data_IF_887165995040
#
_entry.id   IF_887165995040
#
_cell.length_a   1.000
_cell.length_b   1.000
_cell.length_c   1.000
_cell.angle_alpha   90.00
_cell.angle_beta   90.00
_cell.angle_gamma   90.00
#
_symmetry.space_group_name_H-M   'P 1'
#
loop_
_entity.id
_entity.type
_entity.pdbx_description
1 polymer ?
#
# COMPACT_ATOMS: atom_id res chain seq x y z
N UNK A 1 13.90 -5.89 5.71
CA UNK A 1 13.81 -4.55 6.08
C UNK A 1 12.23 -4.65 7.16
N UNK A 2 12.64 -3.99 8.21
CA UNK A 2 11.69 -3.84 9.31
C UNK A 2 10.20 -3.34 8.81
N UNK A 3 9.00 -4.24 8.55
CA UNK A 3 7.76 -3.38 8.45
C UNK A 3 7.06 -2.23 9.38
N UNK A 4 6.73 -1.39 9.16
CA UNK A 4 6.05 0.04 10.05
C UNK A 4 4.77 0.18 9.28
N UNK A 5 3.65 -0.20 9.59
CA UNK A 5 2.24 0.21 9.16
C UNK A 5 2.03 1.99 9.66
N UNK A 6 2.09 3.31 8.91
CA UNK A 6 0.97 4.42 9.30
C UNK A 6 -0.19 3.96 9.81
N UNK A 7 -1.00 4.77 10.58
CA UNK A 7 -2.42 4.90 10.98
C UNK A 7 -3.17 4.39 9.54
N UNK A 8 -2.95 5.41 8.58
CA UNK A 8 -3.76 5.70 7.70
C UNK A 8 -3.67 4.36 6.74
N UNK A 9 -2.81 4.07 6.69
CA UNK A 9 -2.70 2.34 5.51
C UNK A 9 -3.14 1.53 6.45
N UNK A 10 -3.47 1.09 7.65
CA UNK A 10 -4.11 0.15 8.53
C UNK A 10 -5.53 0.36 8.32
N UNK A 11 -6.31 1.94 8.41
CA UNK A 11 -7.50 2.14 8.19
C UNK A 11 -7.81 1.75 7.28
N UNK A 12 -6.79 1.99 5.52
CA UNK A 12 -7.48 2.12 4.32
C UNK A 12 -7.41 0.34 4.23
N UNK A 13 -6.98 -0.25 4.66
CA UNK A 13 -6.85 -1.94 4.67
C UNK A 13 -8.22 -2.18 5.05
N UNK A 14 -8.48 -1.72 6.70
CA UNK A 14 -9.59 -2.42 7.37
C UNK A 14 -10.88 -1.88 6.79
N UNK A 15 -11.03 -0.34 6.27
CA UNK A 15 -12.12 -0.58 5.45
C UNK A 15 -12.22 -0.68 3.84
N UNK A 16 -11.54 -1.30 3.48
CA UNK A 16 -11.31 -2.36 1.95
C UNK A 16 -11.80 -3.58 2.71
N UNK A 17 -11.43 -4.20 3.73
CA UNK A 17 -11.93 -5.53 4.20
C UNK A 17 -13.80 -5.30 4.64
N UNK A 18 -13.37 -4.42 5.72
CA UNK A 18 -15.16 -3.94 5.89
C UNK A 18 -15.99 -3.62 4.74
N UNK A 19 -15.72 -3.07 3.58
CA UNK A 19 -16.91 -2.54 2.42
C UNK A 19 -16.61 -4.35 1.67
N UNK A 20 -15.62 -5.19 1.53
CA UNK A 20 -15.74 -6.51 0.79
C UNK A 20 -16.59 -7.22 1.56
N UNK A 21 -16.51 -7.74 2.75
CA UNK A 21 -16.96 -8.89 3.10
C UNK A 21 -18.20 -8.29 3.76
N UNK A 22 -18.78 -7.01 4.19
CA UNK A 22 -19.79 -6.42 4.54
C UNK A 22 -20.72 -6.17 3.38
N UNK A 23 -20.72 -4.87 2.49
CA UNK A 23 -20.87 -4.55 1.98
C UNK A 23 -21.45 -5.47 0.20
N UNK A 24 -20.69 -5.73 0.11
CA UNK A 24 -20.35 -6.64 -0.57
C UNK A 24 -20.63 -8.17 -0.44
N UNK A 25 -21.03 -8.73 0.47
CA UNK A 25 -21.28 -9.81 1.46
C UNK A 25 -20.60 -11.05 0.99
N UNK A 26 -18.81 -10.54 1.08
CA UNK A 26 -17.93 -11.52 0.20
C UNK A 26 -16.92 -11.73 1.77
N UNK A 27 -17.00 -12.16 2.66
CA UNK A 27 -16.29 -12.29 3.67
C UNK A 27 -14.68 -13.31 2.85
N UNK A 28 -14.54 -14.56 2.77
CA UNK A 28 -13.98 -14.94 1.63
C UNK A 28 -12.88 -13.99 0.90
N UNK A 29 -13.61 -13.64 0.24
CA UNK A 29 -12.71 -12.65 -0.64
C UNK A 29 -12.45 -11.45 -0.13
N UNK A 30 -12.90 -10.47 0.91
CA UNK A 30 -12.17 -9.69 2.13
C UNK A 30 -10.89 -10.43 2.79
N UNK A 31 -10.88 -11.67 2.98
CA UNK A 31 -9.40 -12.61 3.83
C UNK A 31 -8.75 -12.62 2.52
N UNK A 32 -9.09 -13.28 1.59
CA UNK A 32 -7.95 -13.30 0.48
C UNK A 32 -7.22 -12.21 -0.17
N UNK A 33 -8.17 -10.75 -0.09
CA UNK A 33 -7.48 -9.93 -0.44
C UNK A 33 -6.37 -9.28 0.37
N UNK A 34 -6.82 -9.48 1.67
CA UNK A 34 -5.76 -9.13 3.15
C UNK A 34 -4.59 -10.19 2.99
N UNK A 35 -4.87 -11.39 3.08
CA UNK A 35 -4.07 -12.47 2.89
C UNK A 35 -2.52 -12.09 1.79
N UNK A 36 -2.92 -11.52 0.55
CA UNK A 36 -2.56 -11.13 -0.52
C UNK A 36 -1.91 -9.96 -0.25
N UNK A 37 -2.31 -8.86 0.07
CA UNK A 37 -1.93 -7.65 0.67
C UNK A 37 -0.30 -7.74 1.63
N UNK A 38 -0.49 -8.65 2.75
CA UNK A 38 0.28 -9.03 3.48
C UNK A 38 1.79 -9.71 2.67
N UNK A 39 1.35 -11.14 2.17
CA UNK A 39 2.36 -11.57 1.56
C UNK A 39 3.38 -10.07 0.78
N UNK A 40 2.48 -9.50 -0.50
CA UNK A 40 3.31 -8.25 -1.37
C UNK A 40 3.75 -7.29 -0.25
N UNK A 41 3.30 -6.87 1.06
CA UNK A 41 4.06 -5.95 1.99
C UNK A 41 5.51 -7.10 2.39
N UNK A 42 5.49 -8.32 2.82
CA UNK A 42 6.21 -9.04 3.42
C UNK A 42 7.51 -9.13 2.30
N UNK A 43 7.54 -9.19 0.87
CA UNK A 43 8.29 -9.06 0.08
C UNK A 43 8.73 -8.16 -0.46
N UNK A 44 8.16 -6.87 -0.46
CA UNK A 44 8.89 -5.37 -0.45
C UNK A 44 9.15 -4.93 0.86
N UNK A 45 9.29 -5.74 1.85
CA UNK A 45 9.97 -5.47 3.27
C UNK A 45 11.88 -6.07 2.68
N UNK A 46 11.46 -7.51 2.08
CA UNK A 46 12.99 -8.23 1.49
C UNK A 46 13.35 -7.83 0.20
N UNK A 47 12.54 -7.24 -0.55
CA UNK A 47 12.88 -6.49 -1.82
C UNK A 47 12.64 -4.78 -1.80
N UNK A 48 13.14 -3.84 -0.85
CA UNK A 48 12.32 -2.41 -1.32
C UNK A 48 12.18 -1.50 -2.20
N UNK A 49 13.10 -1.95 -3.49
CA UNK A 49 12.96 -1.15 -4.37
C UNK A 49 12.41 -1.70 -5.68
N UNK A 50 11.82 -3.15 -5.28
CA UNK A 50 10.55 -3.88 -6.34
C UNK A 50 9.30 -2.91 -6.69
N UNK A 51 9.21 -1.94 -5.71
CA UNK A 51 8.28 -1.26 -6.38
C UNK A 51 8.43 -0.21 -7.57
N UNK A 52 7.86 0.72 -8.09
CA UNK A 52 7.95 1.69 -9.05
C UNK A 52 8.53 2.88 -8.52
N UNK A 53 9.13 3.57 -8.40
CA UNK A 53 9.16 5.58 -7.76
C UNK A 53 8.04 6.18 -8.66
N UNK A 54 7.45 6.70 -7.86
CA UNK A 54 6.35 7.94 -7.99
C UNK A 54 6.84 9.02 -8.89
N UNK A 55 8.21 9.80 -8.04
CA UNK A 55 8.51 10.54 -9.19
C UNK A 55 9.26 10.73 -10.47
N UNK A 56 9.20 9.11 -10.70
CA UNK A 56 9.53 9.03 -12.07
C UNK A 56 7.95 8.93 -13.04
N UNK A 57 7.13 8.64 -12.21
CA UNK A 57 5.46 8.55 -13.34
C UNK A 57 5.18 9.65 -13.19
N UNK A 58 5.27 10.56 -12.28
CA UNK A 58 4.41 12.10 -12.33
C UNK A 58 5.53 13.11 -12.67
N UNK A 59 6.07 12.94 -12.53
CA UNK A 59 7.67 14.37 -12.63
C UNK A 59 7.89 15.15 -11.25
N UNK A 60 7.17 14.50 -10.41
CA UNK A 60 7.45 15.38 -9.08
C UNK A 60 8.46 14.74 -8.01
N UNK A 61 8.64 15.78 -7.33
CA UNK A 61 9.78 15.31 -6.46
C UNK A 61 8.98 14.75 -4.88
N UNK A 62 9.25 13.86 -4.81
CA UNK A 62 9.25 12.72 -3.78
C UNK A 62 9.92 11.36 -3.53
N UNK A 63 10.31 10.61 -2.78
CA UNK A 63 10.50 9.68 -2.40
C UNK A 63 9.37 8.14 -2.42
N UNK A 64 8.33 8.84 -2.25
CA UNK A 64 7.44 7.62 -2.25
C UNK A 64 7.60 6.51 -3.23
N UNK A 65 7.21 5.41 -2.97
CA UNK A 65 7.25 4.25 -4.07
C UNK A 65 5.72 3.81 -3.71
N UNK A 66 5.48 2.95 -5.46
CA UNK A 66 4.03 2.13 -5.45
C UNK A 66 4.89 0.42 -5.43
N UNK A 67 3.47 -0.20 -5.22
CA UNK A 67 3.83 -1.85 -6.05
C UNK A 67 1.88 -1.80 -6.21
N UNK A 68 2.16 -2.04 -7.07
CA UNK A 68 0.42 -2.63 -7.60
C UNK A 68 0.19 -4.24 -7.44
N UNK A 69 -0.33 -4.30 -6.56
CA UNK A 69 -1.13 -5.79 -6.04
C UNK A 69 -2.80 -5.82 -6.06
N UNK A 70 -3.48 -6.56 -7.00
CA UNK A 70 -5.17 -6.93 -6.94
C UNK A 70 -5.47 -5.68 -7.10
N UNK A 71 -4.94 -5.01 -7.41
CA UNK A 71 -5.76 -3.45 -8.71
C UNK A 71 -5.41 -2.50 -7.16
N UNK A 72 -5.05 -2.64 -6.18
CA UNK A 72 -5.20 -1.71 -4.71
C UNK A 72 -3.21 -1.11 -5.26
N UNK A 73 -3.10 -0.05 -4.65
CA UNK A 73 -1.50 0.34 -4.77
C UNK A 73 -1.33 0.63 -3.35
N UNK A 74 0.05 -0.11 -2.86
CA UNK A 74 0.40 0.00 -1.78
C UNK A 74 1.76 0.99 -1.65
N UNK A 75 1.26 2.34 -0.89
CA UNK A 75 2.49 3.34 -1.47
C UNK A 75 3.25 2.96 -0.24
N UNK A 76 4.56 3.27 0.06
CA UNK A 76 5.63 3.18 0.88
C UNK A 76 6.95 4.24 0.57
N UNK A 77 7.69 4.31 1.57
CA UNK A 77 8.43 4.44 1.72
C UNK A 77 9.75 3.61 2.68
N UNK A 78 11.31 4.12 2.06
CA UNK A 78 12.24 3.34 2.15
C UNK A 78 13.16 3.97 2.85
N UNK A 79 13.41 3.81 4.25
CA UNK A 79 14.22 4.44 4.93
C UNK A 79 15.52 3.51 4.89
N UNK A 80 16.62 3.74 4.98
CA UNK A 80 17.57 2.66 4.84
C UNK A 80 18.70 2.82 6.07
N UNK A 81 18.65 4.05 6.89
CA UNK A 81 19.24 4.68 7.49
C UNK A 81 18.72 3.92 8.56
N UNK A 82 17.10 3.62 8.56
CA UNK A 82 16.59 2.78 9.95
C UNK A 82 16.74 1.23 9.63
N UNK A 83 16.80 0.83 8.43
CA UNK A 83 16.25 -0.40 7.66
C UNK A 83 15.22 -0.75 7.43
N UNK A 84 14.34 0.16 7.29
CA UNK A 84 12.71 -0.06 7.83
C UNK A 84 11.85 0.55 6.27
N UNK A 85 10.92 -0.23 6.02
CA UNK A 85 9.80 0.50 5.24
C UNK A 85 8.38 0.83 5.41
N UNK A 86 8.24 2.02 5.47
CA UNK A 86 6.80 2.46 5.75
C UNK A 86 5.87 2.36 4.92
N UNK A 87 4.76 1.44 5.62
CA UNK A 87 3.45 2.04 4.55
C UNK A 87 2.96 2.87 4.79
N UNK A 88 2.54 3.40 3.76
CA UNK A 88 1.90 5.25 4.00
C UNK A 88 0.16 4.91 3.67
N UNK A 89 -0.25 4.42 2.48
CA UNK A 89 -1.81 3.93 2.00
C UNK A 89 -1.32 2.81 1.30
N UNK A 90 -2.79 1.94 1.07
CA UNK A 90 -3.42 1.47 0.82
C UNK A 90 -4.61 1.67 -0.04
N UNK A 91 -4.32 2.12 -1.31
CA UNK A 91 -5.62 2.60 -2.02
C UNK A 91 -6.11 1.74 -3.20
N UNK A 92 -7.21 1.66 -3.78
CA UNK A 92 -7.61 1.02 -4.63
C UNK A 92 -7.00 2.08 -5.89
N UNK A 93 -6.67 1.52 -7.07
CA UNK A 93 -5.95 2.25 -8.41
C UNK A 93 -6.52 3.46 -9.12
N UNK A 94 -8.06 3.39 -8.77
CA UNK A 94 -9.13 4.52 -9.36
C UNK A 94 -9.21 5.53 -8.47
N UNK A 95 -8.58 5.52 -7.31
CA UNK A 95 -8.61 6.86 -6.14
C UNK A 95 -7.66 8.01 -6.77
N UNK A 96 -8.15 8.93 -6.34
CA UNK A 96 -7.32 9.94 -6.87
C UNK A 96 -6.01 10.28 -5.62
N UNK A 97 -5.26 9.16 -6.06
CA UNK A 97 -4.36 8.88 -4.98
C UNK A 97 -3.24 10.26 -4.90
N UNK A 98 -2.92 11.11 -5.75
CA UNK A 98 -1.83 12.11 -5.87
C UNK A 98 -2.67 13.33 -4.40
N UNK A 99 -3.94 13.38 -4.94
CA UNK A 99 -4.75 14.33 -3.55
C UNK A 99 -4.86 13.87 -2.18
N UNK A 100 -4.93 12.27 -2.63
CA UNK A 100 -4.74 11.78 -0.77
C UNK A 100 -3.30 11.74 -0.46
N UNK A 101 -2.06 11.33 -1.18
CA UNK A 101 -1.03 11.38 -0.53
C UNK A 101 0.08 13.08 -0.54
N UNK A 102 -1.13 14.00 -1.08
CA UNK A 102 -0.07 15.39 -1.06
C UNK A 102 -0.82 16.63 -1.21
N UNK A 103 -2.59 16.32 -1.38
CA UNK A 103 -3.24 17.75 -1.29
C UNK A 103 -3.77 17.53 -0.09
#
# INVERSE_FOLDING_TARGET
MRVIYKRTAVKDMEATRDYIAGRLKNPKAAKKLMTTLLKAISLLADNPYMGAALAEKFEITTDVRYFVVSKQLIFYHVDEEHSTIEILRVLDGRTDYLSVLFG
#
